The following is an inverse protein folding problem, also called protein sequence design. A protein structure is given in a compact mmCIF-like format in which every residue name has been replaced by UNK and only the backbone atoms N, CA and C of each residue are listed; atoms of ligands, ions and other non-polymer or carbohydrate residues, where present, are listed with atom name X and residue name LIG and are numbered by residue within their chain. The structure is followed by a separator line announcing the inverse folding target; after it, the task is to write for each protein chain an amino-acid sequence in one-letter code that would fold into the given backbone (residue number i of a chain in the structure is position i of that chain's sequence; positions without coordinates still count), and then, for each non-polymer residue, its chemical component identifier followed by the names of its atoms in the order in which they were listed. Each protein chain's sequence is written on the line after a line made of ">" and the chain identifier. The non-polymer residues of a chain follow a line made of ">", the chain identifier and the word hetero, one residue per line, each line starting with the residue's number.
data_IF_445098963347
#
_entry.id   IF_445098963347
#
_cell.length_a   1.000
_cell.length_b   1.000
_cell.length_c   1.000
_cell.angle_alpha   90.00
_cell.angle_beta   90.00
_cell.angle_gamma   90.00
#
_symmetry.space_group_name_H-M   'P 1'
#
loop_
_entity.id
_entity.type
_entity.pdbx_description
1 polymer ?
#
# COMPACT_ATOMS: atom_id res chain seq x y z
N UNK A 1 46.58 -56.12 34.33
CA UNK A 1 45.12 -56.82 33.92
C UNK A 1 44.29 -56.03 34.39
N UNK A 2 43.89 -54.71 34.12
CA UNK A 2 43.20 -53.55 35.00
C UNK A 2 41.71 -53.62 34.34
N UNK A 3 40.49 -53.75 35.17
CA UNK A 3 39.51 -53.77 34.75
C UNK A 3 38.55 -52.68 34.09
N UNK A 4 37.77 -53.44 33.28
CA UNK A 4 36.20 -52.01 32.93
C UNK A 4 35.70 -51.42 33.38
N UNK A 5 35.33 -50.26 33.50
CA UNK A 5 34.50 -49.30 33.50
C UNK A 5 34.01 -48.47 32.38
N UNK A 6 32.54 -49.20 32.67
CA UNK A 6 31.86 -48.75 31.37
C UNK A 6 30.58 -47.45 32.01
N UNK A 7 31.09 -46.32 31.27
CA UNK A 7 30.57 -44.97 31.51
C UNK A 7 29.04 -45.28 30.72
N UNK A 8 27.94 -45.49 30.99
CA UNK A 8 26.84 -45.53 31.01
C UNK A 8 26.17 -44.03 30.31
N UNK A 9 25.47 -44.26 28.79
CA UNK A 9 24.19 -43.56 28.69
C UNK A 9 23.66 -42.37 29.76
N UNK A 10 23.98 -41.36 29.37
CA UNK A 10 22.90 -40.19 29.67
C UNK A 10 22.54 -39.43 28.16
N UNK A 11 22.03 -40.01 27.67
CA UNK A 11 21.10 -39.31 26.47
C UNK A 11 19.85 -38.73 26.84
N UNK A 12 20.16 -37.65 27.67
CA UNK A 12 19.90 -36.48 27.76
C UNK A 12 19.04 -35.53 26.28
N UNK A 13 18.08 -36.10 25.80
CA UNK A 13 17.64 -35.24 24.54
C UNK A 13 17.47 -33.70 24.99
N UNK A 14 17.79 -33.02 24.80
CA UNK A 14 17.55 -32.16 25.12
C UNK A 14 16.17 -31.14 24.04
N UNK A 15 15.24 -31.66 24.34
CA UNK A 15 14.56 -30.89 23.97
C UNK A 15 14.18 -29.70 23.69
N UNK A 16 15.26 -28.99 22.73
CA UNK A 16 15.23 -27.55 22.05
C UNK A 16 14.16 -27.05 22.07
N UNK A 17 13.11 -26.54 23.27
CA UNK A 17 11.62 -25.75 23.19
C UNK A 17 11.99 -24.43 22.70
N UNK A 18 11.90 -24.44 21.08
CA UNK A 18 11.47 -23.01 20.26
C UNK A 18 11.29 -21.94 21.24
N UNK A 19 11.95 -20.89 22.15
CA UNK A 19 11.70 -19.95 22.59
C UNK A 19 11.88 -19.03 21.62
N UNK A 20 10.26 -18.51 21.37
CA UNK A 20 9.83 -17.63 20.68
C UNK A 20 9.55 -16.70 21.49
N UNK A 21 10.50 -15.36 22.05
CA UNK A 21 10.33 -14.23 22.83
C UNK A 21 11.58 -13.88 22.75
N UNK A 22 11.92 -12.63 22.67
CA UNK A 22 12.51 -11.48 23.18
C UNK A 22 13.55 -11.29 22.42
N UNK A 23 14.17 -11.39 20.82
CA UNK A 23 15.27 -11.31 20.43
C UNK A 23 14.98 -10.06 19.46
N UNK A 24 15.69 -9.22 19.70
CA UNK A 24 15.69 -7.80 18.70
C UNK A 24 15.07 -8.47 17.02
N UNK A 25 14.55 -7.81 16.57
CA UNK A 25 14.06 -8.04 15.31
C UNK A 25 15.12 -7.16 14.23
N UNK A 26 15.64 -8.38 13.47
CA UNK A 26 17.05 -7.31 12.79
C UNK A 26 16.16 -6.53 11.45
N UNK A 27 17.23 -5.34 11.09
CA UNK A 27 16.60 -4.94 9.79
C UNK A 27 17.53 -5.25 9.12
N UNK A 28 16.96 -5.49 7.95
CA UNK A 28 17.44 -6.68 6.85
C UNK A 28 17.70 -5.53 5.48
N UNK A 29 17.17 -4.57 5.67
CA UNK A 29 17.08 -3.50 4.32
C UNK A 29 16.68 -2.07 4.88
N UNK A 30 17.83 -1.41 4.73
CA UNK A 30 17.25 0.18 4.81
C UNK A 30 18.14 0.91 4.19
N UNK A 31 17.36 2.10 3.41
CA UNK A 31 17.24 3.08 2.44
C UNK A 31 16.91 4.12 2.65
N UNK A 32 17.38 5.23 2.65
CA UNK A 32 16.96 6.51 3.11
C UNK A 32 18.22 7.66 1.65
N UNK A 33 17.16 8.72 1.06
CA UNK A 33 17.69 9.15 0.61
C UNK A 33 16.32 11.18 0.26
N UNK A 34 17.29 12.51 0.22
CA UNK A 34 16.96 13.19 0.63
C UNK A 34 16.31 13.64 2.07
N UNK A 35 15.50 14.74 2.38
CA UNK A 35 14.73 15.31 1.53
C UNK A 35 15.85 16.48 0.42
N UNK A 36 15.19 16.44 -0.94
CA UNK A 36 16.25 16.42 -1.53
C UNK A 36 15.83 18.22 -1.90
N UNK A 37 16.63 19.32 -2.37
CA UNK A 37 16.34 20.48 -2.68
C UNK A 37 14.85 20.54 -3.47
N UNK A 38 14.19 19.95 -4.06
CA UNK A 38 13.04 19.70 -4.95
C UNK A 38 11.87 19.67 -3.85
N UNK A 39 12.09 19.26 -3.12
CA UNK A 39 11.33 18.29 -1.84
C UNK A 39 10.89 16.88 -1.73
N UNK A 40 11.45 16.37 -3.09
CA UNK A 40 11.36 15.07 -3.12
C UNK A 40 12.23 14.08 -2.08
N UNK A 41 11.71 13.12 -1.34
CA UNK A 41 11.98 11.77 -0.96
C UNK A 41 12.15 10.66 -1.14
N UNK A 42 12.80 9.55 -0.96
CA UNK A 42 12.64 8.39 -0.89
C UNK A 42 13.34 7.59 0.67
N UNK A 43 12.23 6.70 1.27
CA UNK A 43 12.81 5.86 2.21
C UNK A 43 12.06 4.56 1.54
N UNK A 44 12.89 3.29 2.33
CA UNK A 44 12.47 2.17 2.17
C UNK A 44 13.54 1.26 3.39
N UNK A 45 12.30 0.16 4.18
CA UNK A 45 13.12 -0.73 4.85
C UNK A 45 12.25 -2.08 5.32
N UNK A 46 13.25 -3.38 4.90
CA UNK A 46 12.84 -4.22 5.07
C UNK A 46 13.30 -5.27 6.74
N UNK A 47 12.61 -5.73 7.75
CA UNK A 47 12.58 -6.66 8.83
C UNK A 47 12.65 -7.93 8.87
N UNK A 48 13.62 -8.65 9.46
CA UNK A 48 13.63 -10.07 9.75
C UNK A 48 12.42 -10.79 9.82
N UNK A 49 11.17 -9.90 10.39
CA UNK A 49 9.52 -10.43 10.58
C UNK A 49 9.08 -10.53 9.51
N UNK A 50 9.86 -10.14 8.13
CA UNK A 50 8.82 -10.19 7.37
C UNK A 50 7.74 -8.87 6.75
N UNK A 51 8.29 -7.62 7.75
CA UNK A 51 7.53 -6.40 7.70
C UNK A 51 8.33 -5.69 6.74
N UNK A 52 7.83 -4.95 5.93
CA UNK A 52 8.24 -4.05 4.37
C UNK A 52 7.33 -2.62 4.48
N UNK A 53 8.67 -1.51 4.17
CA UNK A 53 7.52 -0.50 3.86
C UNK A 53 8.53 0.24 3.04
N UNK A 54 8.04 1.31 1.91
CA UNK A 54 8.88 2.04 1.01
C UNK A 54 7.59 2.80 1.20
N UNK A 55 8.35 4.24 0.78
CA UNK A 55 7.90 5.72 0.37
C UNK A 55 8.18 6.72 -0.32
N UNK A 56 7.62 7.11 -1.36
CA UNK A 56 8.47 8.04 -1.89
C UNK A 56 7.52 9.31 -2.23
N UNK A 57 7.84 10.73 -2.14
CA UNK A 57 7.12 11.88 -2.02
C UNK A 57 8.09 12.96 -3.16
N UNK A 58 7.30 13.75 -3.20
CA UNK A 58 7.13 14.86 -4.07
C UNK A 58 6.43 15.90 -3.90
N UNK A 59 6.98 17.38 -4.38
CA UNK A 59 5.88 18.47 -4.17
C UNK A 59 5.99 18.48 -5.90
N UNK A 60 3.99 18.52 -6.17
CA UNK A 60 3.77 19.52 -7.20
C UNK A 60 3.52 20.43 -6.74
N UNK A 61 3.66 21.59 -8.29
CA UNK A 61 4.29 22.96 -8.62
C UNK A 61 5.40 23.87 -7.21
N UNK A 62 6.63 23.03 -6.94
CA UNK A 62 7.49 23.05 -6.24
C UNK A 62 8.20 24.71 -6.86
N UNK A 63 7.88 25.70 -6.02
CA UNK A 63 8.64 26.52 -6.36
C UNK A 63 7.77 27.90 -6.72
N UNK A 64 6.24 27.65 -6.69
CA UNK A 64 5.28 28.85 -6.85
C UNK A 64 4.47 29.41 -6.40
N UNK A 65 5.16 29.04 -4.48
CA UNK A 65 5.40 29.46 -3.45
C UNK A 65 4.16 29.05 -2.68
N UNK A 66 3.92 29.74 -1.10
CA UNK A 66 3.33 28.83 0.18
C UNK A 66 1.63 28.88 -0.39
N UNK A 67 1.05 28.06 -0.48
CA UNK A 67 -0.66 28.02 -0.75
C UNK A 67 -0.47 27.34 -2.27
N UNK A 68 0.03 26.84 -2.85
CA UNK A 68 0.38 26.32 -4.70
C UNK A 68 0.76 25.10 -4.69
N UNK A 69 1.99 24.96 -3.74
CA UNK A 69 2.64 23.37 -3.50
C UNK A 69 1.90 22.51 -3.03
N UNK A 70 1.80 21.50 -3.42
CA UNK A 70 1.02 20.62 -3.00
C UNK A 70 1.93 19.20 -2.91
N UNK A 71 2.31 18.67 -1.62
CA UNK A 71 3.01 17.77 -1.30
C UNK A 71 2.18 16.29 -1.36
N UNK A 72 2.58 15.67 -2.35
CA UNK A 72 2.24 14.21 -2.64
C UNK A 72 3.31 13.12 -2.32
N UNK A 73 2.73 12.20 -1.37
CA UNK A 73 3.54 11.14 -1.24
C UNK A 73 3.03 9.54 -1.43
N UNK A 74 3.45 8.65 -1.84
CA UNK A 74 3.16 7.19 -2.53
C UNK A 74 4.14 6.24 -1.98
N UNK A 75 3.60 5.37 -1.58
CA UNK A 75 4.10 4.64 -0.71
C UNK A 75 3.05 3.18 -0.83
N UNK A 76 3.64 1.68 0.22
CA UNK A 76 3.48 0.60 0.16
C UNK A 76 4.05 0.09 1.49
N UNK A 77 3.23 -0.72 2.38
CA UNK A 77 3.87 -1.74 3.45
C UNK A 77 2.69 -3.06 3.44
N UNK A 78 3.76 -3.87 3.60
CA UNK A 78 3.36 -5.23 3.79
C UNK A 78 4.08 -6.02 5.19
N UNK A 79 3.19 -6.72 5.63
CA UNK A 79 3.06 -7.58 6.64
C UNK A 79 2.39 -8.44 7.11
N UNK A 80 3.02 -9.68 7.77
CA UNK A 80 2.43 -10.75 8.33
C UNK A 80 1.19 -10.39 9.17
N UNK A 81 -0.51 -10.86 8.97
CA UNK A 81 -1.38 -11.17 10.14
C UNK A 81 -1.35 -12.19 11.19
N UNK A 82 -1.67 -11.89 12.44
CA UNK A 82 -1.34 -12.96 13.39
C UNK A 82 -1.86 -14.35 12.59
N UNK A 83 -2.65 -14.55 11.96
CA UNK A 83 -2.93 -15.85 11.14
C UNK A 83 -1.89 -16.05 10.10
N UNK A 84 -1.43 -15.57 10.01
CA UNK A 84 -0.51 -15.85 9.24
C UNK A 84 -0.34 -15.14 7.77
N UNK A 85 -1.63 -14.52 7.21
CA UNK A 85 -2.23 -13.93 5.83
C UNK A 85 -1.22 -12.40 5.83
N UNK A 86 -0.81 -12.88 4.66
CA UNK A 86 -0.09 -11.31 3.84
C UNK A 86 -0.95 -10.25 3.85
N UNK A 87 -0.79 -9.58 4.52
CA UNK A 87 -1.56 -7.99 4.54
C UNK A 87 -0.28 -6.90 3.81
N UNK A 88 -1.05 -6.49 2.70
CA UNK A 88 -0.10 -5.43 1.57
C UNK A 88 -1.45 -4.25 1.51
N UNK A 89 -0.48 -3.32 1.62
CA UNK A 89 -1.42 -2.07 1.46
C UNK A 89 -0.71 -0.71 0.65
N UNK A 90 -1.53 -0.48 -0.55
CA UNK A 90 -0.69 0.58 -1.29
C UNK A 90 -1.23 2.32 -0.89
N UNK A 91 -0.84 3.10 -1.58
CA UNK A 91 -1.77 3.99 -0.96
C UNK A 91 -0.61 5.84 -1.27
N UNK A 92 -1.68 6.39 -2.26
CA UNK A 92 -1.34 7.80 -2.40
C UNK A 92 -1.72 8.73 -1.56
N UNK A 93 -1.26 9.69 -0.52
CA UNK A 93 -1.61 10.97 -0.44
C UNK A 93 -1.06 11.95 -1.28
N UNK A 94 -2.27 13.24 -1.16
CA UNK A 94 -2.26 14.12 -2.20
C UNK A 94 -3.45 14.99 -1.69
N UNK A 95 -3.55 16.12 -2.88
CA UNK A 95 -4.56 17.13 -2.83
C UNK A 95 -6.37 16.61 -1.78
N UNK A 96 -6.44 15.15 -2.59
CA UNK A 96 -7.47 14.66 -2.07
C UNK A 96 -7.55 13.85 -1.38
N UNK A 97 -6.03 13.77 -0.49
CA UNK A 97 -6.40 13.09 0.87
C UNK A 97 -5.58 11.75 0.37
N UNK A 98 -5.52 11.06 1.89
CA UNK A 98 -4.86 9.71 1.62
C UNK A 98 -6.03 8.83 1.20
N UNK A 99 -5.50 8.04 -0.23
CA UNK A 99 -6.16 7.07 -0.39
C UNK A 99 -5.54 5.31 -0.69
N UNK A 100 -6.03 4.63 0.66
CA UNK A 100 -5.38 3.14 0.56
C UNK A 100 -5.96 2.56 -0.70
N UNK A 101 -5.26 1.60 -0.97
CA UNK A 101 -5.86 0.22 -1.65
C UNK A 101 -5.03 -1.04 -1.17
N UNK A 102 -5.79 -1.68 -0.83
CA UNK A 102 -5.53 -3.05 -0.45
C UNK A 102 -6.50 -3.78 -0.21
N UNK A 103 -6.54 -5.88 -0.30
CA UNK A 103 -7.58 -6.03 -0.07
C UNK A 103 -8.26 -6.55 1.14
N UNK A 104 -7.32 -6.45 2.14
CA UNK A 104 -8.23 -6.14 3.47
C UNK A 104 -9.25 -5.04 4.02
N UNK A 105 -9.14 -3.84 3.03
CA UNK A 105 -10.14 -2.58 3.19
C UNK A 105 -11.34 -3.06 3.18
N UNK A 106 -12.28 -2.78 3.74
CA UNK A 106 -13.79 -2.47 3.46
C UNK A 106 -13.68 -1.75 1.71
N UNK A 107 -14.67 -2.68 1.20
CA UNK A 107 -15.32 -2.05 0.02
C UNK A 107 -16.67 -1.60 0.19
N UNK A 108 -17.48 -0.85 -0.38
CA UNK A 108 -18.18 -0.09 -0.55
C UNK A 108 -19.28 -1.11 -0.68
N UNK A 109 -20.90 -1.24 -0.74
CA UNK A 109 -21.60 -2.83 -1.25
C UNK A 109 -21.71 -2.05 -2.91
N UNK A 110 -21.89 -3.43 -3.01
CA UNK A 110 -22.46 -4.23 -4.75
C UNK A 110 -23.39 -3.15 -5.13
N UNK A 111 -23.26 -2.25 -6.27
CA UNK A 111 -24.10 -1.18 -6.87
C UNK A 111 -25.58 -2.05 -6.97
N UNK A 112 -26.81 -1.49 -6.44
CA UNK A 112 -28.18 -2.35 -6.23
C UNK A 112 -28.77 -2.59 -8.31
N UNK A 113 -28.95 -3.50 -8.22
CA UNK A 113 -29.59 -4.28 -9.30
C UNK A 113 -30.62 -3.24 -9.81
N UNK A 114 -31.39 -2.35 -9.49
CA UNK A 114 -32.16 -1.37 -10.30
C UNK A 114 -31.17 -0.73 -10.90
N UNK A 115 -29.81 -0.04 -10.74
CA UNK A 115 -28.95 0.74 -11.15
C UNK A 115 -28.44 -0.26 -12.28
N UNK A 116 -27.99 -1.00 -11.92
CA UNK A 116 -27.45 -1.82 -12.96
C UNK A 116 -28.57 -1.79 -14.60
N UNK A 117 -29.54 -2.45 -13.70
CA UNK A 117 -30.35 -2.22 -15.15
C UNK A 117 -30.64 -1.12 -15.68
N UNK A 118 -30.85 -0.08 -14.80
CA UNK A 118 -30.54 1.22 -15.75
C UNK A 118 -29.66 1.76 -16.61
N UNK A 119 -28.30 1.33 -16.14
CA UNK A 119 -27.04 1.64 -16.74
C UNK A 119 -27.46 0.44 -18.11
N UNK A 120 -27.29 -0.12 -18.19
CA UNK A 120 -27.77 -1.30 -19.14
C UNK A 120 -28.64 -0.74 -19.97
N UNK A 121 -29.94 -0.06 -19.63
CA UNK A 121 -30.73 0.03 -20.32
C UNK A 121 -30.48 1.61 -21.37
N UNK A 122 -29.48 2.14 -20.56
CA UNK A 122 -29.04 3.61 -21.18
C UNK A 122 -27.86 3.09 -22.38
N UNK A 123 -27.65 1.67 -21.77
CA UNK A 123 -26.04 1.48 -22.28
C UNK A 123 -26.47 1.03 -24.02
N UNK A 124 -27.84 0.15 -23.87
CA UNK A 124 -28.79 -0.51 -25.21
C UNK A 124 -29.52 0.98 -25.79
N UNK A 125 -29.85 1.66 -25.38
CA UNK A 125 -30.88 2.97 -25.82
C UNK A 125 -30.02 4.10 -25.53
N UNK A 126 -29.02 4.52 -26.64
CA UNK A 126 -28.57 5.58 -26.88
C UNK A 126 -28.91 6.23 -27.11
N UNK A 127 -29.11 7.80 -26.18
CA UNK A 127 -30.19 9.01 -26.14
C UNK A 127 -29.54 9.62 -27.89
N UNK A 128 -30.18 10.05 -28.67
CA UNK A 128 -30.09 10.82 -29.67
C UNK A 128 -29.16 11.84 -29.18
N UNK A 129 -27.57 12.41 -29.68
CA UNK A 129 -27.20 13.53 -29.40
C UNK A 129 -28.17 14.43 -29.48
N UNK A 130 -28.58 14.82 -28.44
CA UNK A 130 -28.99 16.29 -28.58
C UNK A 130 -28.69 17.08 -29.58
N UNK A 131 -29.35 17.39 -30.85
CA UNK A 131 -28.19 18.27 -32.49
C UNK A 131 -28.82 19.69 -31.20
N UNK A 132 -28.05 20.30 -30.69
CA UNK A 132 -27.47 21.35 -30.24
C UNK A 132 -28.13 22.30 -31.64
N UNK A 133 -29.28 23.18 -31.06
CA UNK A 133 -29.67 23.96 -32.94
C UNK A 133 -28.53 24.62 -32.80
N UNK A 134 -28.14 24.80 -34.07
CA UNK A 134 -26.82 25.25 -34.43
C UNK A 134 -26.94 27.06 -34.05
N UNK A 135 -26.68 27.47 -32.68
CA UNK A 135 -26.99 28.87 -32.76
C UNK A 135 -26.75 29.53 -33.97
N UNK A 136 -27.47 30.19 -34.52
CA UNK A 136 -27.28 31.05 -35.62
C UNK A 136 -26.47 32.21 -35.57
N UNK A 137 -24.78 31.70 -36.18
CA UNK A 137 -24.15 32.86 -35.69
C UNK A 137 -24.66 34.08 -35.85
N UNK A 138 -24.70 35.27 -35.04
CA UNK A 138 -25.78 36.34 -35.08
C UNK A 138 -24.98 37.69 -35.82
N UNK A 139 -25.03 37.17 -37.23
CA UNK A 139 -24.90 38.09 -38.73
C UNK A 139 -25.21 39.31 -37.81
N UNK A 140 -23.90 40.52 -38.00
CA UNK A 140 -23.94 41.71 -37.28
C UNK A 140 -25.03 42.50 -38.13
N UNK A 141 -25.21 43.59 -37.31
CA UNK A 141 -25.55 44.95 -37.76
C UNK A 141 -24.68 45.35 -36.60
#
# INVERSE_FOLDING_TARGET
>A
MISFIFICLAACCFVTQAQKGNDPIPILKYESDGPNVDGSYKWAFETGNEISAQESGYVKNFGKGEGQEIQVAEGSVSYKAPDGTPIALSYIADENGFQPQGAHLPTPPPIPPAILRALEYIAANPQPQNQQPAQPLRGKR
#
